data_IF_731683265502
#
_entry.id   IF_731683265502
#
_cell.length_a   1.000
_cell.length_b   1.000
_cell.length_c   1.000
_cell.angle_alpha   90.00
_cell.angle_beta   90.00
_cell.angle_gamma   90.00
#
_symmetry.space_group_name_H-M   'P 1'
#
loop_
_entity.id
_entity.type
_entity.pdbx_description
1 polymer ?
#
# COMPACT_ATOMS: atom_id res chain seq x y z
N UNK A 1 -10.18 -8.48 -20.54
CA UNK A 1 -9.80 -9.20 -22.03
C UNK A 1 -10.76 -10.58 -21.62
N UNK A 2 -10.82 -11.34 -22.26
CA UNK A 2 -11.73 -12.61 -22.69
C UNK A 2 -10.57 -13.37 -22.87
N UNK A 3 -11.07 -14.90 -21.96
CA UNK A 3 -9.81 -15.88 -22.43
C UNK A 3 -9.52 -16.34 -24.07
N UNK A 4 -10.39 -15.55 -24.60
CA UNK A 4 -10.04 -16.32 -26.32
C UNK A 4 -9.03 -15.21 -27.08
N UNK A 5 -8.49 -14.53 -26.68
CA UNK A 5 -7.59 -13.46 -26.74
C UNK A 5 -6.19 -13.74 -26.76
N UNK A 6 -5.82 -14.32 -25.83
CA UNK A 6 -4.47 -14.67 -25.28
C UNK A 6 -4.13 -15.82 -26.23
N UNK A 7 -4.69 -16.71 -26.31
CA UNK A 7 -4.29 -18.24 -27.33
C UNK A 7 -3.88 -17.76 -28.64
N UNK A 8 -4.04 -16.67 -29.47
CA UNK A 8 -3.77 -16.22 -30.38
C UNK A 8 -2.50 -15.53 -30.34
N UNK A 9 -1.66 -15.57 -29.27
CA UNK A 9 -0.47 -14.84 -29.33
C UNK A 9 0.30 -15.25 -28.60
N UNK A 10 -0.13 -16.54 -27.94
CA UNK A 10 1.02 -17.07 -27.11
C UNK A 10 2.28 -17.86 -27.74
N UNK A 11 3.19 -17.75 -27.51
CA UNK A 11 4.30 -18.96 -28.29
C UNK A 11 4.51 -20.20 -28.45
N UNK A 12 3.18 -20.61 -27.73
CA UNK A 12 3.52 -22.48 -27.56
C UNK A 12 3.32 -23.09 -29.31
N UNK A 13 3.78 -23.46 -29.48
CA UNK A 13 3.76 -24.37 -31.17
C UNK A 13 2.13 -24.75 -30.88
N UNK A 14 1.81 -25.30 -32.42
CA UNK A 14 0.50 -25.38 -32.76
C UNK A 14 -0.14 -26.71 -32.31
N UNK A 15 0.67 -27.31 -31.80
CA UNK A 15 0.49 -29.20 -31.15
C UNK A 15 -0.35 -28.45 -29.49
N UNK A 16 0.07 -27.02 -29.03
CA UNK A 16 -0.55 -26.69 -27.99
C UNK A 16 -2.06 -26.39 -27.63
N UNK A 17 -2.87 -25.70 -29.09
CA UNK A 17 -4.05 -25.32 -29.27
C UNK A 17 -4.72 -26.52 -29.20
N UNK A 18 -4.96 -27.60 -29.77
CA UNK A 18 -5.62 -28.52 -29.30
C UNK A 18 -5.81 -28.74 -28.24
N UNK A 19 -4.26 -29.25 -27.25
CA UNK A 19 -4.56 -29.32 -25.44
C UNK A 19 -5.41 -28.14 -24.71
N UNK A 20 -5.43 -27.28 -25.43
CA UNK A 20 -6.08 -25.83 -24.91
C UNK A 20 -7.29 -26.35 -24.91
N UNK A 21 -7.66 -26.38 -25.96
CA UNK A 21 -9.37 -26.62 -26.48
C UNK A 21 -10.37 -27.53 -25.91
N UNK A 22 -9.15 -28.58 -24.79
CA UNK A 22 -9.84 -29.67 -24.35
C UNK A 22 -10.20 -29.24 -22.78
N UNK A 23 -9.87 -28.00 -22.26
CA UNK A 23 -9.86 -27.31 -21.70
C UNK A 23 -11.02 -26.31 -21.69
N UNK A 24 -12.22 -25.87 -21.08
CA UNK A 24 -13.22 -25.55 -21.07
C UNK A 24 -13.52 -23.78 -20.08
N UNK A 25 -13.64 -22.71 -20.67
CA UNK A 25 -13.78 -21.74 -19.86
C UNK A 25 -13.58 -21.63 -18.35
N UNK A 26 -14.39 -22.67 -17.99
CA UNK A 26 -14.37 -23.22 -16.56
C UNK A 26 -13.01 -23.87 -16.09
N UNK A 27 -12.32 -24.38 -16.46
CA UNK A 27 -11.02 -25.05 -16.35
C UNK A 27 -9.98 -24.42 -15.24
N UNK A 28 -10.15 -23.49 -15.92
CA UNK A 28 -9.26 -21.92 -15.08
C UNK A 28 -9.79 -21.32 -14.21
N UNK A 29 -11.47 -21.38 -13.95
CA UNK A 29 -11.66 -20.40 -12.55
C UNK A 29 -11.47 -20.75 -11.22
N UNK A 30 -10.74 -22.08 -10.98
CA UNK A 30 -10.38 -21.85 -9.80
C UNK A 30 -8.75 -21.44 -9.42
N UNK A 31 -8.13 -21.16 -10.53
CA UNK A 31 -6.99 -20.86 -10.47
C UNK A 31 -6.95 -19.14 -10.50
N UNK A 32 -7.93 -18.50 -11.27
CA UNK A 32 -8.42 -17.13 -11.60
C UNK A 32 -9.26 -16.61 -10.25
N UNK A 33 -9.47 -17.64 -9.39
CA UNK A 33 -10.46 -17.14 -7.76
C UNK A 33 -9.36 -16.72 -6.94
N UNK A 34 -8.19 -17.72 -7.04
CA UNK A 34 -7.31 -17.69 -6.03
C UNK A 34 -6.66 -16.49 -6.00
N UNK A 35 -6.27 -15.53 -4.95
CA UNK A 35 -5.48 -14.48 -5.23
C UNK A 35 -4.40 -14.62 -5.36
N UNK A 36 -3.37 -13.89 -5.79
CA UNK A 36 -2.38 -13.73 -6.27
C UNK A 36 -0.94 -14.22 -4.96
N UNK A 37 -0.66 -14.63 -4.81
CA UNK A 37 0.48 -15.15 -3.59
C UNK A 37 1.45 -14.01 -3.48
N UNK A 38 1.20 -12.83 -2.52
CA UNK A 38 2.11 -11.66 -2.04
C UNK A 38 1.67 -10.65 -2.92
N UNK A 39 0.09 -10.70 -3.05
CA UNK A 39 -0.53 -9.48 -3.37
C UNK A 39 -1.15 -8.36 -1.98
N UNK A 40 -0.36 -8.51 -1.13
CA UNK A 40 -0.40 -7.21 -0.01
C UNK A 40 -2.14 -6.44 -0.17
N UNK A 41 -2.78 -6.20 1.01
CA UNK A 41 -3.71 -6.07 0.60
C UNK A 41 -3.07 -4.11 0.20
N UNK A 42 -4.08 -3.48 -0.61
CA UNK A 42 -3.85 -1.99 -1.48
C UNK A 42 -3.70 -1.51 0.10
N UNK A 43 -2.22 -0.58 -0.03
CA UNK A 43 -1.62 -0.16 1.21
C UNK A 43 -2.49 0.71 1.78
N UNK A 44 -2.82 0.21 2.94
CA UNK A 44 -3.63 1.60 4.00
C UNK A 44 -3.37 2.81 3.91
N UNK A 45 -3.62 3.48 3.30
CA UNK A 45 -3.41 4.97 3.64
C UNK A 45 -3.25 5.49 4.78
N UNK A 46 -3.87 5.48 5.95
CA UNK A 46 -3.48 5.49 7.09
C UNK A 46 -1.87 5.01 7.50
N UNK A 47 -1.68 3.59 7.27
CA UNK A 47 -0.27 2.75 7.38
C UNK A 47 0.78 3.87 6.76
N UNK A 48 1.02 4.33 5.14
CA UNK A 48 1.22 5.19 4.61
C UNK A 48 1.30 6.83 5.64
N UNK A 49 0.71 7.35 6.05
CA UNK A 49 0.31 8.54 6.99
C UNK A 49 0.99 8.07 7.63
N UNK A 50 1.40 7.11 8.71
CA UNK A 50 1.92 6.95 9.33
C UNK A 50 3.46 7.22 9.82
N UNK A 51 3.96 6.38 8.40
CA UNK A 51 5.04 6.24 7.73
C UNK A 51 5.79 7.87 7.54
N UNK A 52 4.83 8.71 6.85
CA UNK A 52 5.43 9.75 6.59
C UNK A 52 5.23 10.81 8.08
N UNK A 53 4.80 10.69 9.08
CA UNK A 53 4.80 11.09 10.02
C UNK A 53 6.19 11.26 10.75
N UNK A 54 6.19 9.72 10.69
CA UNK A 54 7.95 9.00 11.54
C UNK A 54 8.37 9.69 10.60
N UNK A 55 9.10 9.54 9.81
CA UNK A 55 9.95 10.79 8.83
C UNK A 55 9.91 11.85 9.34
N UNK A 56 8.91 12.62 8.84
CA UNK A 56 8.91 14.00 9.28
C UNK A 56 9.57 14.69 11.45
N UNK A 57 9.02 13.50 12.33
CA UNK A 57 9.71 13.33 13.25
C UNK A 57 11.18 13.45 13.11
N UNK A 58 11.68 12.15 12.62
CA UNK A 58 13.02 12.21 12.38
C UNK A 58 13.98 13.24 11.76
N UNK A 59 13.35 14.00 10.99
CA UNK A 59 14.04 15.47 10.74
C UNK A 59 13.28 16.44 10.71
N UNK A 60 12.68 16.97 11.12
CA UNK A 60 11.61 17.96 11.80
C UNK A 60 11.56 18.03 13.25
N UNK A 61 11.73 16.77 14.25
CA UNK A 61 11.79 16.70 15.30
C UNK A 61 12.23 18.13 16.80
N UNK A 62 13.62 17.98 16.49
CA UNK A 62 14.19 19.19 16.84
C UNK A 62 13.54 20.38 16.98
N UNK A 63 12.82 20.94 16.25
CA UNK A 63 12.25 21.99 16.23
C UNK A 63 11.24 21.95 16.95
N UNK A 64 10.71 21.29 17.61
CA UNK A 64 9.55 20.88 18.59
C UNK A 64 9.79 20.40 19.88
N UNK A 65 11.58 20.04 20.27
CA UNK A 65 11.76 19.20 21.50
C UNK A 65 11.56 20.82 22.82
N UNK A 66 11.74 20.07 23.84
CA UNK A 66 11.86 21.53 25.05
C UNK A 66 13.36 21.61 25.08
N UNK A 67 13.97 22.13 24.58
CA UNK A 67 15.35 22.17 25.11
C UNK A 67 15.65 23.34 25.79
N UNK A 68 14.63 24.22 26.05
CA UNK A 68 14.91 25.46 26.22
C UNK A 68 14.06 25.42 27.81
N UNK A 69 15.05 25.37 29.15
CA UNK A 69 14.14 25.03 30.13
C UNK A 69 13.59 26.26 30.46
N UNK A 70 13.95 27.60 29.99
CA UNK A 70 13.60 28.68 30.60
C UNK A 70 12.25 29.77 29.06
N UNK A 71 12.23 28.74 28.55
CA UNK A 71 11.08 28.51 27.37
C UNK A 71 10.85 30.31 27.10
N UNK A 72 12.24 30.69 26.93
CA UNK A 72 12.42 31.58 26.14
C UNK A 72 11.81 32.64 24.57
N UNK A 73 11.91 31.63 23.87
CA UNK A 73 12.10 31.18 22.09
C UNK A 73 10.65 30.39 22.40
N UNK A 74 9.54 30.80 21.50
CA UNK A 74 8.61 30.06 20.80
C UNK A 74 9.10 29.42 19.46
N UNK A 75 8.74 27.77 19.65
CA UNK A 75 9.05 27.08 18.60
C UNK A 75 8.37 27.57 17.30
N UNK A 76 8.94 27.44 16.23
CA UNK A 76 8.18 27.69 15.03
C UNK A 76 7.35 26.34 14.76
N UNK A 77 6.14 27.62 13.71
CA UNK A 77 4.99 26.75 13.23
C UNK A 77 5.78 25.40 12.69
N UNK A 78 5.38 23.83 12.95
CA UNK A 78 5.65 22.67 12.46
C UNK A 78 4.68 21.92 11.86
N UNK A 79 3.63 22.17 10.91
CA UNK A 79 2.50 21.54 10.96
C UNK A 79 2.95 19.49 10.30
N UNK A 80 3.98 19.33 9.86
CA UNK A 80 4.18 18.40 9.13
C UNK A 80 4.78 17.13 10.53
N UNK A 81 4.79 17.78 11.68
CA UNK A 81 4.38 16.91 12.92
C UNK A 81 3.53 16.67 13.57
N UNK A 82 2.25 17.21 12.85
CA UNK A 82 0.72 16.79 13.54
C UNK A 82 0.27 15.98 12.65
N UNK A 83 -0.52 14.59 13.42
CA UNK A 83 -1.50 13.28 12.79
C UNK A 83 -2.38 13.97 11.41
N UNK A 84 -3.29 14.96 12.18
CA UNK A 84 -3.92 15.36 11.35
C UNK A 84 -3.90 15.70 10.06
N UNK A 85 -2.24 16.05 9.95
CA UNK A 85 -1.70 16.92 8.62
C UNK A 85 -1.82 16.10 7.66
N UNK A 86 -1.45 14.56 8.05
CA UNK A 86 -2.13 13.32 7.05
C UNK A 86 -3.01 12.71 7.25
N UNK A 87 -4.19 13.03 7.84
CA UNK A 87 -5.63 13.03 7.51
C UNK A 87 -5.57 11.45 8.66
N UNK A 88 -4.63 11.99 10.20
CA UNK A 88 -4.73 10.66 10.79
C UNK A 88 -5.82 11.18 11.91
N UNK A 89 -6.54 10.34 12.40
CA UNK A 89 -7.53 10.79 13.32
C UNK A 89 -7.48 9.98 14.75
N UNK A 90 -8.07 10.87 15.69
CA UNK A 90 -8.02 10.29 17.39
C UNK A 90 -8.38 8.67 16.86
N UNK A 91 -9.31 8.06 16.40
CA UNK A 91 -10.03 6.59 16.19
C UNK A 91 -8.78 5.97 15.68
N UNK A 92 -7.65 6.42 14.79
CA UNK A 92 -6.30 5.64 14.56
C UNK A 92 -5.16 5.57 15.81
N UNK A 93 -5.59 6.46 16.84
CA UNK A 93 -4.37 6.72 17.89
C UNK A 93 -4.55 5.05 18.32
N UNK A 94 -5.66 4.51 18.39
CA UNK A 94 -5.85 3.14 19.13
C UNK A 94 -5.62 1.83 17.98
N UNK A 95 -5.52 2.13 17.09
CA UNK A 95 -5.35 0.62 15.63
C UNK A 95 -3.91 0.62 15.46
N UNK A 96 -3.65 -0.48 15.88
CA UNK A 96 -2.10 -0.93 15.00
C UNK A 96 -1.42 -1.00 14.16
N UNK A 97 0.07 -0.44 13.59
CA UNK A 97 0.77 -0.28 12.36
C UNK A 97 1.77 -1.04 12.37
N UNK A 98 2.23 -1.77 11.13
CA UNK A 98 3.72 -2.60 11.43
C UNK A 98 4.48 -1.31 11.02
#
# INVERSE_FOLDING_TARGET
MSAPDWSRTSPLYAGNAAYLEQFGDDALAPWLTQPLPGAAPASDAAQVAVLRLINAYRYLGVRRAELDPLRRFEPPPTPELDPEHYGLTEADLTREFE
#
